data_IF_332184320859
#
_entry.id   IF_332184320859
#
_cell.length_a   1.000
_cell.length_b   1.000
_cell.length_c   1.000
_cell.angle_alpha   90.00
_cell.angle_beta   90.00
_cell.angle_gamma   90.00
#
_symmetry.space_group_name_H-M   'P 1'
#
loop_
_entity.id
_entity.type
_entity.pdbx_description
1 polymer ?
#
# COMPACT_ATOMS: atom_id res chain seq x y z
N UNK A 1 -4.08 22.83 -2.64
CA UNK A 1 -4.78 21.99 -3.19
C UNK A 1 -3.92 21.16 -4.52
N UNK A 2 -3.60 20.17 -4.05
CA UNK A 2 -2.08 19.69 -4.53
C UNK A 2 -2.73 18.90 -6.12
N UNK A 3 -2.01 19.80 -7.16
CA UNK A 3 -2.10 19.90 -7.99
C UNK A 3 -1.81 18.34 -8.90
N UNK A 4 -1.54 17.99 -8.30
CA UNK A 4 -0.60 16.54 -8.50
C UNK A 4 -1.28 15.18 -8.74
N UNK A 5 -2.69 14.98 -8.32
CA UNK A 5 -3.84 14.06 -8.73
C UNK A 5 -4.30 14.86 -9.41
N UNK A 6 -5.01 15.79 -9.94
CA UNK A 6 -5.70 16.58 -11.01
C UNK A 6 -4.98 16.11 -12.20
N UNK A 7 -3.65 15.59 -12.69
CA UNK A 7 -3.26 15.36 -13.34
C UNK A 7 -2.70 13.83 -13.93
N UNK A 8 -2.36 13.01 -13.14
CA UNK A 8 -3.11 11.25 -13.18
C UNK A 8 -4.02 11.18 -13.75
N UNK A 9 -5.38 11.98 -13.01
CA UNK A 9 -6.97 11.54 -13.72
C UNK A 9 -7.34 12.44 -15.15
N UNK A 10 -7.19 13.34 -15.12
CA UNK A 10 -6.74 13.81 -16.30
C UNK A 10 -6.65 13.27 -17.87
N UNK A 11 -5.34 12.60 -18.13
CA UNK A 11 -5.27 11.90 -18.79
C UNK A 11 -5.36 10.69 -19.12
N UNK A 12 -5.78 9.71 -17.03
CA UNK A 12 -6.74 8.62 -17.59
C UNK A 12 -7.90 8.78 -18.34
N UNK A 13 -8.68 10.36 -18.51
CA UNK A 13 -9.73 10.37 -18.44
C UNK A 13 -10.04 10.26 -19.92
N UNK A 14 -8.74 10.99 -20.51
CA UNK A 14 -9.09 11.15 -22.12
C UNK A 14 -8.73 9.43 -23.33
N UNK A 15 -8.09 8.48 -22.11
CA UNK A 15 -7.52 7.03 -23.08
C UNK A 15 -8.69 6.08 -23.00
N UNK A 16 -9.09 6.61 -21.89
CA UNK A 16 -10.25 5.01 -21.54
C UNK A 16 -11.28 5.26 -22.43
N UNK A 17 -11.55 4.59 -23.41
CA UNK A 17 -13.46 4.66 -24.11
C UNK A 17 -14.11 3.45 -23.54
N UNK A 18 -14.07 3.52 -21.97
CA UNK A 18 -15.21 2.66 -20.94
C UNK A 18 -15.12 3.28 -19.88
N UNK A 19 -14.48 4.37 -19.28
CA UNK A 19 -14.94 5.23 -18.00
C UNK A 19 -14.42 4.47 -16.62
N UNK A 20 -13.66 3.13 -17.19
CA UNK A 20 -13.33 2.44 -15.36
C UNK A 20 -12.08 3.18 -14.82
N UNK A 21 -12.31 3.27 -13.97
CA UNK A 21 -10.72 3.87 -13.05
C UNK A 21 -10.33 2.83 -12.24
N UNK A 22 -9.55 2.28 -11.88
CA UNK A 22 -9.21 1.45 -11.23
C UNK A 22 -7.64 1.76 -10.39
N UNK A 23 -8.22 2.23 -9.29
CA UNK A 23 -7.30 2.12 -8.27
C UNK A 23 -6.72 0.83 -7.09
N UNK A 24 -5.62 1.36 -6.59
CA UNK A 24 -4.75 0.09 -5.85
C UNK A 24 -4.20 0.41 -4.46
N UNK A 25 -4.44 -0.33 -3.51
CA UNK A 25 -3.89 0.20 -1.96
C UNK A 25 -3.48 -1.36 -1.92
N UNK A 26 -1.92 -1.54 -1.45
CA UNK A 26 -1.13 -2.09 -1.18
C UNK A 26 -0.42 -2.52 0.34
N UNK A 27 -0.86 -3.22 1.50
CA UNK A 27 0.29 -3.82 2.59
C UNK A 27 1.87 -4.00 1.46
N UNK A 28 2.22 -3.82 2.64
CA UNK A 28 4.10 -4.01 2.10
C UNK A 28 4.16 -5.68 2.51
N UNK A 29 4.29 -5.56 4.05
CA UNK A 29 5.31 -7.10 4.48
C UNK A 29 3.89 -8.16 4.47
N UNK A 30 4.54 -9.36 4.25
CA UNK A 30 4.30 -10.28 3.58
C UNK A 30 3.16 -10.37 2.59
N UNK A 31 2.69 -9.12 2.42
CA UNK A 31 1.82 -9.17 0.99
C UNK A 31 2.65 -8.99 -0.38
N UNK A 32 3.52 -7.70 -0.30
CA UNK A 32 4.07 -7.41 -1.56
C UNK A 32 5.49 -7.93 -1.75
N UNK A 33 6.32 -7.87 -0.03
CA UNK A 33 7.25 -9.13 -0.11
C UNK A 33 7.63 -9.83 1.19
N UNK A 34 7.75 -11.01 0.97
CA UNK A 34 8.07 -11.49 2.28
C UNK A 34 9.62 -10.59 3.06
N UNK A 35 9.48 -10.07 4.14
CA UNK A 35 10.40 -9.31 4.57
C UNK A 35 11.39 -9.82 5.67
N UNK A 36 12.52 -9.77 5.26
CA UNK A 36 13.52 -10.48 6.81
C UNK A 36 13.27 -9.72 8.12
N UNK A 37 12.65 -8.12 7.99
CA UNK A 37 12.68 -7.98 9.64
C UNK A 37 11.81 -8.04 10.13
N UNK A 38 12.55 -7.98 11.52
CA UNK A 38 11.98 -8.61 12.80
C UNK A 38 11.09 -7.47 13.80
N UNK A 39 10.41 -8.53 14.92
CA UNK A 39 9.70 -7.77 15.92
C UNK A 39 10.44 -8.33 16.96
N UNK A 40 11.06 -7.30 18.19
CA UNK A 40 11.33 -8.10 18.99
C UNK A 40 10.35 -8.19 20.43
N UNK A 41 10.05 -8.57 21.15
CA UNK A 41 9.24 -8.80 22.10
C UNK A 41 9.59 -9.95 23.16
N UNK A 42 9.64 -10.04 24.38
CA UNK A 42 9.59 -10.79 25.29
C UNK A 42 8.73 -12.07 25.58
N UNK A 43 9.08 -13.48 25.64
CA UNK A 43 8.42 -14.10 25.60
C UNK A 43 8.32 -14.55 27.49
N UNK A 44 7.32 -14.94 27.94
CA UNK A 44 7.56 -15.98 29.02
C UNK A 44 7.90 -17.03 29.53
N UNK A 45 9.44 -17.16 30.16
CA UNK A 45 9.53 -18.50 30.54
C UNK A 45 9.85 -18.66 31.92
N UNK A 46 8.72 -19.58 32.34
CA UNK A 46 8.91 -19.85 33.35
C UNK A 46 8.28 -18.74 34.68
N UNK A 47 8.64 -17.99 35.20
CA UNK A 47 8.41 -16.75 36.34
C UNK A 47 9.40 -15.80 35.61
N UNK A 48 10.22 -15.90 34.72
CA UNK A 48 10.82 -14.67 33.51
C UNK A 48 10.27 -14.17 32.30
N UNK A 49 11.13 -13.42 31.94
CA UNK A 49 10.81 -12.88 30.81
C UNK A 49 12.10 -13.04 29.67
N UNK A 50 11.99 -13.44 28.70
CA UNK A 50 13.21 -14.00 27.64
C UNK A 50 12.78 -13.00 26.29
N UNK A 51 13.48 -12.15 25.87
CA UNK A 51 13.74 -11.42 24.76
C UNK A 51 14.32 -12.06 23.48
N UNK A 52 13.09 -12.18 22.46
CA UNK A 52 12.79 -13.06 21.19
C UNK A 52 12.88 -12.31 19.73
N UNK A 53 12.70 -12.79 19.01
CA UNK A 53 12.62 -11.89 17.45
C UNK A 53 11.57 -12.78 16.59
N UNK A 54 10.73 -12.38 16.39
CA UNK A 54 9.64 -12.90 15.30
C UNK A 54 9.29 -11.93 14.02
N UNK A 55 8.84 -12.76 13.05
CA UNK A 55 8.05 -12.23 11.85
C UNK A 55 7.13 -11.84 11.83
N UNK A 56 6.80 -11.09 11.15
CA UNK A 56 5.49 -10.11 11.07
C UNK A 56 4.22 -11.53 11.34
N UNK A 57 3.80 -12.57 10.29
CA UNK A 57 3.36 -13.53 10.41
C UNK A 57 3.18 -14.25 11.78
N UNK A 58 3.85 -14.48 12.99
CA UNK A 58 4.29 -14.84 13.86
C UNK A 58 3.92 -13.84 14.75
N UNK A 59 4.20 -12.46 14.67
CA UNK A 59 3.95 -11.32 16.02
C UNK A 59 2.05 -11.62 15.50
N UNK A 60 1.74 -11.13 13.97
CA UNK A 60 0.29 -11.58 14.35
C UNK A 60 -0.09 -12.39 15.43
N UNK A 61 -0.38 -13.72 15.12
CA UNK A 61 -0.40 -14.49 16.17
C UNK A 61 -0.83 -14.64 17.57
N UNK A 62 0.90 -13.88 17.98
CA UNK A 62 1.24 -13.73 19.31
C UNK A 62 0.62 -12.68 19.97
N UNK A 63 0.25 -11.05 18.76
CA UNK A 63 -0.19 -9.91 19.42
C UNK A 63 -0.69 -10.10 20.77
N UNK A 64 -1.96 -10.89 21.14
CA UNK A 64 -2.58 -10.66 22.16
C UNK A 64 -2.78 -11.91 22.88
N UNK A 65 -1.44 -12.56 23.08
CA UNK A 65 -1.09 -13.39 23.81
C UNK A 65 -0.49 -12.88 25.25
N UNK A 66 -0.87 -13.01 25.96
CA UNK A 66 -0.19 -12.25 27.83
C UNK A 66 1.00 -13.11 27.96
N UNK A 67 0.99 -14.32 27.26
CA UNK A 67 2.92 -14.83 27.40
C UNK A 67 3.75 -14.38 26.52
N UNK A 68 3.56 -13.14 26.00
CA UNK A 68 4.43 -11.93 25.68
C UNK A 68 4.17 -10.58 25.53
N UNK A 69 5.13 -10.19 25.33
CA UNK A 69 4.37 -8.41 25.86
C UNK A 69 5.72 -7.93 24.83
N UNK A 70 4.97 -6.87 24.57
CA UNK A 70 6.18 -5.73 23.63
C UNK A 70 7.12 -4.86 24.67
N UNK A 71 7.99 -5.06 23.87
CA UNK A 71 9.09 -3.79 24.31
C UNK A 71 9.14 -2.61 23.64
N UNK A 72 10.16 -1.48 24.74
CA UNK A 72 9.81 -0.43 23.99
C UNK A 72 10.89 -0.12 22.11
N UNK A 73 11.69 -0.97 22.17
CA UNK A 73 12.04 -0.96 20.82
C UNK A 73 11.56 -2.28 19.96
N UNK A 74 10.81 -3.00 20.83
CA UNK A 74 9.85 -3.55 19.47
C UNK A 74 10.05 -3.45 17.74
N UNK A 75 9.72 -2.20 17.40
CA UNK A 75 9.38 -2.12 15.94
C UNK A 75 10.82 -0.80 15.67
N UNK A 76 11.78 -0.70 16.41
CA UNK A 76 13.00 0.01 15.53
C UNK A 76 13.26 -0.24 14.67
N UNK A 77 13.48 -1.82 14.26
CA UNK A 77 13.74 -2.18 12.49
C UNK A 77 12.41 -1.59 11.06
N UNK A 78 11.35 -1.45 11.63
CA UNK A 78 10.21 -1.04 10.82
C UNK A 78 10.25 0.74 10.95
N UNK A 79 11.33 1.37 11.34
CA UNK A 79 11.71 2.67 11.14
C UNK A 79 12.94 2.70 10.84
N UNK A 80 13.49 1.97 10.74
CA UNK A 80 15.02 2.26 10.29
C UNK A 80 14.69 2.44 8.82
N UNK A 81 15.23 3.17 7.69
CA UNK A 81 15.43 3.39 6.85
C UNK A 81 16.61 2.67 5.74
N UNK A 82 17.86 2.33 6.11
CA UNK A 82 19.18 1.87 5.53
C UNK A 82 18.85 0.50 5.62
N UNK A 83 18.32 -0.24 6.37
CA UNK A 83 17.11 -1.75 7.38
C UNK A 83 16.01 -1.87 5.80
N UNK A 84 15.36 -1.02 5.87
CA UNK A 84 14.23 -1.19 5.14
C UNK A 84 14.99 -1.85 3.84
N UNK A 85 15.43 -1.04 2.84
CA UNK A 85 15.80 -0.58 1.75
C UNK A 85 16.84 -1.96 1.30
N UNK A 86 17.79 -2.56 2.40
CA UNK A 86 18.06 -3.57 2.54
C UNK A 86 18.13 -4.72 2.70
N UNK A 87 16.69 -4.95 3.44
CA UNK A 87 15.61 -6.23 3.09
C UNK A 87 14.60 -5.88 1.97
N UNK A 88 14.31 -4.68 1.56
CA UNK A 88 13.61 -4.65 -0.02
C UNK A 88 14.80 -5.61 -1.01
N UNK A 89 15.87 -5.33 -0.91
CA UNK A 89 17.30 -6.03 -2.18
C UNK A 89 16.90 -7.56 -1.90
N UNK A 90 17.69 -8.11 -0.66
CA UNK A 90 17.63 -9.31 0.14
C UNK A 90 16.06 -10.17 -0.44
N UNK A 91 14.95 -9.55 -0.03
CA UNK A 91 13.66 -10.28 -0.35
C UNK A 91 13.33 -10.26 -2.08
N UNK A 92 13.42 -9.49 -2.89
CA UNK A 92 14.07 -9.91 -4.36
C UNK A 92 14.92 -10.31 -5.05
N UNK A 93 16.08 -10.54 -3.91
CA UNK A 93 17.25 -11.21 -4.32
C UNK A 93 16.70 -12.64 -4.41
N UNK A 94 16.44 -12.90 -2.98
CA UNK A 94 16.08 -14.58 -2.42
C UNK A 94 14.72 -14.78 -3.05
N UNK A 95 13.47 -14.00 -4.15
CA UNK A 95 12.94 -14.06 -4.90
C UNK A 95 11.56 -14.50 -3.51
N UNK A 96 11.44 -13.66 -2.56
CA UNK A 96 10.83 -13.85 -1.37
C UNK A 96 9.70 -13.08 -1.66
N UNK A 97 8.81 -12.88 -2.79
CA UNK A 97 7.82 -12.16 -3.34
C UNK A 97 6.44 -12.79 -2.69
N UNK A 98 5.59 -11.92 -2.39
CA UNK A 98 4.64 -12.08 -1.79
C UNK A 98 2.97 -11.98 -2.16
N UNK A 99 1.86 -12.69 -1.99
CA UNK A 99 0.99 -13.08 -3.00
C UNK A 99 0.20 -12.09 -4.00
N UNK A 100 0.68 -10.21 -3.23
CA UNK A 100 0.38 -10.04 -4.13
C UNK A 100 1.03 -8.85 -4.92
N UNK A 101 2.17 -9.70 -5.03
CA UNK A 101 3.57 -8.77 -5.91
C UNK A 101 3.35 -8.88 -7.29
N UNK A 102 2.86 -9.44 -8.31
CA UNK A 102 2.44 -10.04 -9.53
C UNK A 102 1.42 -8.61 -9.66
N UNK A 103 0.11 -8.64 -8.95
CA UNK A 103 -0.58 -7.36 -8.85
C UNK A 103 -0.19 -6.34 -9.08
N UNK A 104 0.38 -5.98 -7.87
CA UNK A 104 1.42 -4.59 -7.84
C UNK A 104 2.30 -4.45 -8.24
N UNK A 105 3.08 -5.69 -9.42
CA UNK A 105 3.55 -5.13 -11.13
C UNK A 105 2.94 -4.79 -11.87
N UNK A 106 1.96 -5.20 -11.93
CA UNK A 106 0.63 -5.31 -13.05
C UNK A 106 0.47 -4.00 -13.00
N UNK A 107 0.00 -3.18 -11.37
CA UNK A 107 -0.41 -2.10 -11.32
C UNK A 107 0.15 -0.75 -11.64
N UNK A 108 1.66 -1.11 -11.46
CA UNK A 108 3.03 -0.58 -11.89
C UNK A 108 3.15 0.05 -13.28
N UNK A 109 3.23 -1.30 -14.21
CA UNK A 109 3.49 -1.17 -15.75
C UNK A 109 1.95 -0.43 -16.32
N UNK A 110 0.94 -1.18 -15.85
CA UNK A 110 -0.40 -0.33 -16.78
C UNK A 110 -0.73 0.61 -15.83
N UNK A 111 0.36 1.95 -15.12
CA UNK A 111 0.26 2.96 -14.65
C UNK A 111 -1.43 3.49 -14.04
N UNK A 112 -2.13 2.05 -13.37
CA UNK A 112 -2.66 2.25 -12.46
C UNK A 112 -2.19 3.70 -10.96
N UNK A 113 -3.43 4.34 -10.23
CA UNK A 113 -3.34 5.20 -9.31
C UNK A 113 -2.82 4.03 -8.63
N UNK A 114 -1.99 3.84 -7.20
CA UNK A 114 -2.01 2.91 -6.24
C UNK A 114 -1.49 3.94 -5.18
N UNK A 115 -1.66 3.38 -3.76
CA UNK A 115 -1.25 3.44 -2.66
C UNK A 115 -0.31 2.26 -1.84
N UNK A 116 0.52 2.54 -1.17
CA UNK A 116 1.23 1.61 0.02
C UNK A 116 0.81 2.35 1.43
N UNK A 117 -0.16 1.19 1.73
CA UNK A 117 -0.64 1.57 3.08
C UNK A 117 -0.28 0.31 4.25
N UNK A 118 0.96 0.84 5.07
CA UNK A 118 1.84 -0.10 5.51
C UNK A 118 1.83 -0.07 7.24
N UNK A 119 1.86 -1.20 8.34
CA UNK A 119 2.11 -0.42 9.59
C UNK A 119 3.10 0.04 9.77
N UNK A 120 3.93 -0.51 8.96
CA UNK A 120 5.88 0.37 9.24
C UNK A 120 5.91 1.87 9.23
N UNK A 121 6.73 2.13 10.37
CA UNK A 121 6.89 3.64 10.88
C UNK A 121 8.17 4.20 10.25
N UNK A 122 8.68 4.13 8.85
CA UNK A 122 9.15 4.09 7.95
C UNK A 122 9.13 5.62 6.94
N UNK A 123 9.53 6.59 6.87
CA UNK A 123 9.11 7.81 6.01
C UNK A 123 8.33 7.18 4.89
N UNK A 124 7.55 8.07 4.16
CA UNK A 124 6.60 8.00 2.46
C UNK A 124 8.08 8.06 1.61
N UNK A 125 9.32 8.66 2.09
CA UNK A 125 9.99 8.54 1.09
C UNK A 125 10.53 7.16 1.33
N UNK A 126 11.17 6.95 2.45
CA UNK A 126 11.90 5.45 2.33
C UNK A 126 10.66 4.12 1.28
N UNK A 127 9.57 4.18 1.91
CA UNK A 127 8.55 3.31 1.10
C UNK A 127 8.60 3.68 -0.69
N UNK A 128 8.96 5.11 -1.21
CA UNK A 128 8.84 5.01 -2.25
C UNK A 128 9.97 4.44 -3.02
N UNK A 129 11.30 4.78 -2.52
CA UNK A 129 12.65 4.66 -2.77
C UNK A 129 12.64 2.77 -2.78
N UNK A 130 11.92 2.00 -1.74
CA UNK A 130 11.16 0.79 -1.55
C UNK A 130 10.90 0.36 -3.14
N UNK A 131 9.64 1.04 -3.54
CA UNK A 131 8.97 0.69 -5.14
C UNK A 131 9.46 1.05 -5.87
N UNK A 132 10.85 1.87 -6.06
CA UNK A 132 12.18 1.93 -7.11
C UNK A 132 12.69 0.70 -7.11
N UNK A 133 13.43 0.01 -5.86
CA UNK A 133 14.18 -0.74 -6.04
C UNK A 133 13.58 -2.64 -6.43
N UNK A 134 12.04 -2.28 -6.39
CA UNK A 134 11.53 -3.42 -6.90
C UNK A 134 11.08 -3.19 -8.51
N UNK A 135 11.60 -1.99 -9.09
CA UNK A 135 11.38 -1.93 -10.74
C UNK A 135 12.34 -1.64 -11.21
N UNK A 136 13.54 -1.70 -10.25
CA UNK A 136 15.13 -2.01 -11.10
C UNK A 136 15.71 -3.41 -10.87
N UNK A 137 15.12 -3.92 -10.10
CA UNK A 137 15.62 -5.12 -10.07
C UNK A 137 14.75 -6.46 -10.08
N UNK A 138 13.33 -6.45 -10.44
CA UNK A 138 12.73 -7.47 -10.29
C UNK A 138 12.06 -7.06 -11.56
N UNK A 139 11.82 -5.93 -12.40
CA UNK A 139 11.52 -5.85 -13.74
C UNK A 139 12.30 -6.26 -14.98
N UNK A 140 11.53 -6.86 -16.08
CA UNK A 140 12.71 -6.76 -17.66
C UNK A 140 12.80 -5.71 -18.04
N UNK A 141 13.64 -5.45 -19.16
CA UNK A 141 13.63 -4.23 -19.55
C UNK A 141 12.41 -4.00 -20.66
N UNK A 142 11.68 -4.92 -21.12
CA UNK A 142 10.79 -5.16 -22.18
C UNK A 142 9.40 -5.00 -20.92
N UNK A 143 9.59 -5.03 -19.68
CA UNK A 143 8.47 -4.59 -18.69
C UNK A 143 8.39 -2.82 -18.44
N UNK A 144 10.09 -2.50 -18.05
CA UNK A 144 10.34 -1.17 -17.87
C UNK A 144 9.96 -0.24 -19.10
N UNK A 145 10.53 -0.55 -20.44
CA UNK A 145 9.81 -0.17 -21.77
C UNK A 145 8.51 0.28 -21.75
N UNK A 146 7.54 -0.95 -21.92
CA UNK A 146 6.13 -1.04 -21.75
C UNK A 146 5.36 -0.12 -20.12
N UNK A 147 5.86 0.13 -19.34
CA UNK A 147 5.91 1.37 -17.97
C UNK A 147 6.19 2.74 -18.48
N UNK A 148 6.91 2.53 -18.83
CA UNK A 148 7.43 3.96 -19.36
C UNK A 148 6.46 4.37 -21.21
N UNK A 149 6.30 3.67 -21.62
CA UNK A 149 5.73 3.54 -22.58
C UNK A 149 4.49 4.29 -21.98
N UNK A 150 3.22 3.14 -21.28
CA UNK A 150 2.26 3.66 -20.64
C UNK A 150 2.03 4.89 -20.15
N UNK A 151 3.50 5.34 -19.15
CA UNK A 151 3.09 6.74 -18.48
C UNK A 151 3.31 7.45 -19.81
N UNK A 152 3.90 8.07 -20.71
CA UNK A 152 3.99 8.36 -21.68
C UNK A 152 3.04 8.71 -22.36
N UNK A 153 2.19 7.95 -22.45
CA UNK A 153 0.75 8.00 -23.13
C UNK A 153 -0.37 8.51 -22.09
N UNK A 154 0.00 8.30 -20.84
CA UNK A 154 -1.12 8.81 -19.86
C UNK A 154 -0.84 10.22 -19.78
N UNK A 155 0.22 10.54 -19.40
CA UNK A 155 1.05 12.49 -19.29
C UNK A 155 1.87 12.85 -20.60
N UNK A 156 1.05 12.93 -21.70
CA UNK A 156 1.38 13.71 -22.64
C UNK A 156 2.59 14.58 -22.56
N UNK A 157 2.22 15.82 -21.77
CA UNK A 157 2.54 16.20 -21.10
C UNK A 157 3.86 16.30 -20.46
N UNK A 158 4.49 14.90 -20.43
CA UNK A 158 5.74 14.92 -19.34
C UNK A 158 6.49 14.02 -20.50
N UNK A 159 6.10 13.68 -21.98
CA UNK A 159 6.48 13.01 -22.97
C UNK A 159 7.68 13.25 -23.04
N UNK A 160 8.89 14.18 -22.91
CA UNK A 160 9.85 14.78 -23.28
C UNK A 160 11.35 14.52 -22.33
N UNK A 161 10.53 13.89 -20.62
CA UNK A 161 11.38 13.51 -20.00
C UNK A 161 11.94 12.33 -20.37
N UNK A 162 13.33 12.02 -19.36
CA UNK A 162 14.39 10.76 -19.84
C UNK A 162 13.38 9.24 -19.18
N UNK A 163 13.43 8.45 -19.43
CA UNK A 163 13.05 7.12 -18.72
C UNK A 163 12.79 7.06 -17.41
N UNK A 164 13.70 8.00 -16.52
CA UNK A 164 14.43 7.71 -14.93
C UNK A 164 13.11 9.00 -14.66
N UNK A 165 13.30 9.65 -15.69
CA UNK A 165 12.45 10.78 -15.01
C UNK A 165 11.21 11.12 -15.13
N UNK A 166 10.65 10.37 -15.65
CA UNK A 166 9.30 9.78 -16.34
C UNK A 166 8.65 9.16 -15.00
N UNK A 167 9.59 7.76 -14.46
CA UNK A 167 9.49 6.79 -13.93
C UNK A 167 9.42 7.72 -12.64
N UNK A 168 10.15 8.37 -12.23
CA UNK A 168 10.33 9.37 -10.81
C UNK A 168 9.04 10.51 -10.90
N UNK A 169 8.26 10.66 -11.40
CA UNK A 169 7.30 11.49 -11.94
C UNK A 169 6.36 10.71 -11.32
N UNK A 170 6.23 9.42 -11.60
CA UNK A 170 4.70 8.70 -11.54
C UNK A 170 4.55 8.33 -10.25
N UNK A 171 6.21 7.37 -9.72
CA UNK A 171 6.21 7.36 -8.64
C UNK A 171 6.25 8.22 -7.52
N UNK A 172 6.15 10.17 -7.75
CA UNK A 172 5.83 11.47 -7.09
C UNK A 172 4.07 11.42 -7.03
N UNK A 173 3.66 10.51 -7.90
CA UNK A 173 2.23 10.99 -7.84
C UNK A 173 0.99 9.84 -7.58
N UNK A 174 1.56 8.57 -6.80
CA UNK A 174 1.25 7.86 -6.36
C UNK A 174 1.30 8.45 -4.56
N UNK A 175 0.74 7.04 -3.76
CA UNK A 175 0.51 7.69 -2.04
C UNK A 175 1.56 6.24 -1.96
N UNK A 176 2.14 7.32 -0.43
CA UNK A 176 2.91 6.31 0.65
C UNK A 176 2.62 6.75 2.27
N UNK A 177 1.62 5.86 2.37
CA UNK A 177 0.96 5.80 3.83
C UNK A 177 1.53 5.08 4.81
N UNK A 178 2.86 5.11 5.02
CA UNK A 178 3.13 3.89 6.42
C UNK A 178 2.33 4.34 7.71
N UNK A 179 1.45 4.08 8.44
CA UNK A 179 0.42 4.64 9.17
C UNK A 179 1.33 4.68 10.76
N UNK A 180 2.24 4.21 10.86
CA UNK A 180 3.52 4.30 12.07
C UNK A 180 4.13 5.27 12.39
N UNK A 181 4.15 6.53 10.81
CA UNK A 181 5.28 6.98 10.77
C UNK A 181 5.03 8.20 11.70
N UNK A 182 5.52 8.73 11.82
CA UNK A 182 5.34 10.58 12.70
C UNK A 182 5.22 11.46 12.20
N UNK A 183 4.99 11.54 10.33
CA UNK A 183 4.43 12.04 9.81
C UNK A 183 3.09 11.81 9.36
N UNK A 184 2.70 10.50 9.66
CA UNK A 184 1.38 10.06 9.91
C UNK A 184 0.06 10.62 10.54
N UNK A 185 1.26 10.06 11.82
CA UNK A 185 0.71 10.33 13.07
C UNK A 185 0.64 12.06 13.30
N UNK A 186 1.24 12.74 13.61
CA UNK A 186 1.19 14.35 13.14
C UNK A 186 -0.09 14.99 12.43
N UNK A 187 -0.41 14.13 11.82
CA UNK A 187 -1.92 14.22 10.54
C UNK A 187 -3.00 13.57 12.01
N UNK A 188 -2.70 12.93 12.13
CA UNK A 188 -4.00 11.53 12.63
C UNK A 188 -3.21 11.29 14.04
N UNK A 189 -3.05 12.24 15.23
CA UNK A 189 -2.61 11.90 16.51
C UNK A 189 -3.42 10.59 17.46
N UNK A 190 -4.58 10.09 17.01
CA UNK A 190 -5.06 9.27 17.80
C UNK A 190 -5.23 8.31 17.00
N UNK A 191 -4.66 7.89 16.27
CA UNK A 191 -5.23 6.72 15.61
C UNK A 191 -3.77 5.70 15.34
N UNK A 192 -2.82 5.35 15.55
CA UNK A 192 -2.17 4.10 15.85
C UNK A 192 -1.09 3.76 16.75
N UNK A 193 -0.83 3.01 17.02
CA UNK A 193 0.03 2.00 17.50
C UNK A 193 0.70 0.89 16.37
N UNK A 194 2.17 0.91 16.38
CA UNK A 194 1.97 -0.49 15.46
C UNK A 194 1.95 -2.01 16.00
N UNK A 195 1.35 -1.50 17.11
CA UNK A 195 0.89 -3.00 17.32
C UNK A 195 -0.77 -2.86 16.98
N UNK A 196 -1.24 -1.76 16.65
CA UNK A 196 -2.86 -2.31 16.78
C UNK A 196 -2.56 -1.42 15.09
N UNK A 197 -2.55 -1.58 14.03
CA UNK A 197 -2.63 -0.61 13.03
C UNK A 197 -4.16 0.03 12.48
N UNK A 198 -4.81 -0.92 12.53
CA UNK A 198 -6.14 -1.25 12.00
C UNK A 198 -6.95 0.25 11.50
N UNK A 199 -7.06 1.14 12.56
CA UNK A 199 -7.70 2.33 12.61
C UNK A 199 -6.56 3.37 11.55
N UNK A 200 -5.48 2.69 11.89
CA UNK A 200 -4.35 3.86 10.44
C UNK A 200 -4.80 3.55 8.94
N UNK A 201 -4.57 2.01 9.27
CA UNK A 201 -5.05 1.38 7.58
C UNK A 201 -6.40 1.61 7.24
N UNK A 202 -7.64 1.93 8.46
CA UNK A 202 -9.36 2.60 7.91
C UNK A 202 -9.07 4.06 7.78
N UNK A 203 -8.12 4.69 8.19
CA UNK A 203 -8.06 6.24 7.69
C UNK A 203 -7.13 6.75 6.62
N UNK A 204 -6.06 5.83 6.41
CA UNK A 204 -5.28 5.88 5.52
C UNK A 204 -6.14 5.40 3.29
N UNK A 205 -7.10 4.57 3.86
CA UNK A 205 -7.54 3.70 2.74
C UNK A 205 -8.91 5.10 2.95
N UNK A 206 -9.59 5.79 3.40
CA UNK A 206 -10.31 6.66 3.32
C UNK A 206 -9.82 8.07 2.36
N UNK A 207 -8.51 8.20 2.98
CA UNK A 207 -7.87 9.46 2.61
C UNK A 207 -7.52 9.07 0.90
N UNK A 208 -6.83 8.00 0.82
CA UNK A 208 -6.98 7.15 -0.81
C UNK A 208 -7.94 7.21 -1.41
N UNK A 209 -8.76 7.43 -0.96
CA UNK A 209 -10.28 6.90 -1.74
C UNK A 209 -11.30 7.97 -2.18
N UNK A 210 -10.92 9.01 -1.35
CA UNK A 210 -11.51 10.77 -1.48
C UNK A 210 -10.58 11.14 -2.38
N UNK A 211 -8.79 10.71 -2.36
CA UNK A 211 -8.23 11.69 -3.02
C UNK A 211 -8.09 10.90 -4.97
N UNK A 212 -8.53 9.44 -5.00
CA UNK A 212 -9.16 9.01 -6.08
C UNK A 212 -10.41 9.50 -6.71
N UNK A 213 -11.53 9.56 -6.19
CA UNK A 213 -13.03 10.45 -6.39
C UNK A 213 -12.52 11.69 -6.36
N UNK A 214 -12.05 12.30 -5.73
CA UNK A 214 -11.97 13.95 -5.84
C UNK A 214 -11.31 14.68 -7.59
N UNK A 215 -10.05 13.20 -7.57
CA UNK A 215 -9.63 13.35 -8.83
C UNK A 215 -10.67 12.68 -10.00
N UNK A 216 -10.93 11.97 -10.07
CA UNK A 216 -11.90 12.02 -11.31
C UNK A 216 -13.11 12.38 -11.26
N UNK A 217 -13.86 13.45 -10.16
CA UNK A 217 -14.72 14.23 -10.31
C UNK A 217 -14.39 15.72 -11.50
N UNK A 218 -13.02 15.96 -10.50
CA UNK A 218 -12.55 17.09 -11.41
C UNK A 218 -12.54 16.86 -12.82
N UNK A 219 -11.70 15.65 -13.17
CA UNK A 219 -11.57 15.67 -14.86
C UNK A 219 -12.47 15.70 -15.83
N UNK A 220 -13.03 14.80 -15.20
CA UNK A 220 -14.29 13.97 -15.94
C UNK A 220 -15.37 15.35 -15.71
N UNK A 221 -15.70 16.18 -15.12
CA UNK A 221 -17.15 16.92 -14.32
C UNK A 221 -17.86 16.19 -14.38
N UNK A 222 -17.59 15.09 -13.23
CA UNK A 222 -18.62 14.29 -13.03
C UNK A 222 -18.91 13.05 -13.61
N UNK A 223 -18.45 12.97 -15.22
CA UNK A 223 -18.97 12.06 -15.81
C UNK A 223 -17.94 10.86 -15.75
N UNK A 224 -17.43 10.10 -14.87
CA UNK A 224 -16.77 9.14 -14.46
C UNK A 224 -17.98 7.88 -14.78
N UNK A 225 -17.80 6.69 -15.55
CA UNK A 225 -18.40 5.43 -15.24
C UNK A 225 -18.26 4.98 -13.93
N UNK A 226 -17.22 4.09 -13.58
CA UNK A 226 -17.35 3.15 -13.15
C UNK A 226 -15.78 3.57 -12.03
N UNK A 227 -15.95 3.38 -10.46
CA UNK A 227 -14.81 3.68 -9.76
C UNK A 227 -14.16 2.31 -9.14
N UNK A 228 -13.03 1.71 -9.42
CA UNK A 228 -12.74 0.12 -8.33
C UNK A 228 -11.73 0.44 -7.15
N UNK A 229 -11.66 0.55 -6.24
CA UNK A 229 -10.72 0.28 -5.68
C UNK A 229 -10.10 -0.68 -5.08
N UNK A 230 -9.44 -1.55 -5.47
CA UNK A 230 -8.68 -2.27 -4.49
C UNK A 230 -8.33 -2.22 -2.93
N UNK A 231 -8.09 -3.32 -2.04
CA UNK A 231 -7.12 -3.08 -1.32
C UNK A 231 -6.56 -4.11 -0.74
N UNK A 232 -5.37 -4.69 -0.44
CA UNK A 232 -4.93 -5.88 -0.27
C UNK A 232 -3.91 -6.17 0.90
N UNK A 233 -4.22 -6.96 1.85
CA UNK A 233 -3.44 -7.13 3.21
C UNK A 233 -3.53 -8.72 3.72
N UNK A 234 -2.65 -9.41 4.12
CA UNK A 234 -1.90 -10.23 4.89
C UNK A 234 -3.33 -10.96 5.93
N UNK A 235 -2.83 -9.43 7.27
CA UNK A 235 -3.61 -9.58 8.33
C UNK A 235 -5.19 -9.82 8.19
N UNK A 236 -5.48 -10.96 8.99
CA UNK A 236 -7.26 -10.75 9.18
C UNK A 236 -8.08 -9.57 9.79
N UNK A 237 -7.00 -9.37 10.73
CA UNK A 237 -7.72 -8.49 11.68
C UNK A 237 -7.68 -7.04 10.67
N UNK A 238 -6.79 -6.77 9.93
CA UNK A 238 -6.79 -5.61 9.01
C UNK A 238 -7.90 -5.59 8.14
N UNK A 239 -8.05 -6.94 7.44
CA UNK A 239 -8.65 -6.86 6.06
C UNK A 239 -10.73 -7.40 6.88
N UNK A 240 -10.81 -7.63 7.94
CA UNK A 240 -11.98 -7.45 8.60
C UNK A 240 -12.68 -6.21 9.02
N UNK A 241 -11.45 -5.43 9.59
CA UNK A 241 -11.77 -4.28 9.92
C UNK A 241 -11.96 -3.11 8.41
N UNK A 242 -10.83 -3.62 7.61
CA UNK A 242 -11.15 -2.28 6.08
C UNK A 242 -12.64 -2.78 6.01
N UNK A 243 -13.37 -4.23 5.62
CA UNK A 243 -14.67 -4.37 5.30
C UNK A 243 -15.63 -3.49 5.93
N UNK A 244 -15.64 -4.29 7.11
CA UNK A 244 -16.69 -3.93 8.34
C UNK A 244 -16.39 -1.89 8.29
N UNK A 245 -15.81 -1.11 7.85
CA UNK A 245 -15.42 0.21 7.40
C UNK A 245 -15.58 0.80 6.39
N UNK A 246 -15.98 -0.74 5.00
CA UNK A 246 -16.15 -0.16 3.47
C UNK A 246 -17.91 -0.64 3.86
N UNK A 247 -18.29 -1.47 4.55
CA UNK A 247 -19.63 -1.48 4.51
C UNK A 247 -20.53 -0.67 5.08
N UNK A 248 -20.21 -0.18 6.52
CA UNK A 248 -20.65 0.82 7.08
C UNK A 248 -20.60 2.78 7.22
N UNK A 249 -19.21 2.65 5.93
CA UNK A 249 -19.25 3.99 6.04
C UNK A 249 -18.77 4.11 4.58
N UNK A 250 -17.83 3.90 4.24
CA UNK A 250 -17.27 3.84 2.77
C UNK A 250 -18.73 3.95 1.63
N UNK A 251 -19.26 3.10 1.79
CA UNK A 251 -20.66 2.74 0.60
C UNK A 251 -21.01 3.55 0.55
N UNK A 252 -21.62 4.38 1.81
CA UNK A 252 -22.65 5.89 1.65
C UNK A 252 -21.95 6.66 1.41
N UNK A 253 -20.72 7.10 1.63
CA UNK A 253 -19.98 8.17 1.52
C UNK A 253 -19.48 8.61 -0.20
N UNK A 254 -18.86 6.93 -0.43
CA UNK A 254 -18.55 7.13 -2.19
C UNK A 254 -19.30 5.77 -2.75
N UNK A 255 -20.83 6.24 -3.00
CA UNK A 255 -21.67 5.25 -3.59
C UNK A 255 -21.21 4.95 -5.03
N UNK A 256 -20.26 6.00 -5.60
CA UNK A 256 -19.68 5.19 -7.05
C UNK A 256 -18.53 4.56 -7.00
N UNK A 257 -18.21 4.10 -5.88
CA UNK A 257 -16.77 3.48 -5.93
C UNK A 257 -17.06 1.92 -5.67
N UNK A 258 -16.92 1.10 -6.49
CA UNK A 258 -16.74 -0.88 -5.72
C UNK A 258 -15.50 -1.24 -5.04
N UNK A 259 -15.75 -1.51 -3.70
CA UNK A 259 -14.72 -1.83 -3.13
C UNK A 259 -14.12 -3.54 -3.57
N UNK A 260 -13.10 -3.30 -3.69
CA UNK A 260 -12.13 -4.99 -4.11
C UNK A 260 -11.24 -5.40 -2.80
N UNK A 261 -11.74 -6.18 -1.69
CA UNK A 261 -10.49 -6.71 -0.82
C UNK A 261 -9.79 -7.95 -1.38
N UNK A 262 -8.67 -8.17 -1.53
CA UNK A 262 -7.88 -9.06 -1.85
C UNK A 262 -6.83 -9.48 -0.55
N UNK A 263 -7.53 -11.04 0.36
CA UNK A 263 -6.95 -11.56 1.19
C UNK A 263 -6.22 -12.08 1.05
N UNK A 264 -4.66 -11.86 1.30
CA UNK A 264 -3.80 -12.57 1.04
C UNK A 264 -3.10 -13.33 2.48
N UNK A 265 -4.00 -13.58 3.60
CA UNK A 265 -3.83 -14.09 4.89
C UNK A 265 -3.19 -15.79 4.62
N UNK A 266 -3.82 -16.27 3.50
CA UNK A 266 -3.51 -17.62 3.26
C UNK A 266 -2.56 -18.06 2.14
N UNK A 267 -1.63 -16.62 2.33
CA UNK A 267 -0.60 -16.94 1.27
C UNK A 267 -1.10 -16.88 -0.54
N UNK A 268 -2.82 -16.78 -0.61
CA UNK A 268 -2.91 -16.59 -1.72
C UNK A 268 -3.57 -15.33 -2.21
N UNK A 269 -4.65 -15.33 -3.52
CA UNK A 269 -4.84 -13.82 -3.66
C UNK A 269 -6.55 -14.05 -4.07
N UNK A 270 -7.08 -14.07 -2.26
CA UNK A 270 -8.20 -14.30 -2.14
C UNK A 270 -8.83 -12.79 -2.63
N UNK A 271 -10.01 -13.07 -3.82
CA UNK A 271 -11.07 -11.76 -4.20
C UNK A 271 -12.01 -11.51 -2.92
N UNK A 272 -12.57 -10.36 -2.64
CA UNK A 272 -13.68 -10.22 -2.56
C UNK A 272 -14.29 -9.23 -2.65
N UNK A 273 -15.60 -9.52 -2.85
CA UNK A 273 -15.94 -7.84 -3.38
C UNK A 273 -16.73 -7.60 -2.43
N UNK A 274 -17.02 -6.32 -2.04
CA UNK A 274 -17.56 -5.82 -0.71
C UNK A 274 -18.60 -5.19 -1.62
N UNK A 275 -20.35 -5.83 -1.40
CA UNK A 275 -21.41 -5.44 -1.64
C UNK A 275 -21.96 -4.00 -1.15
N UNK A 276 -22.96 -3.40 -1.65
CA UNK A 276 -23.29 -1.98 -1.30
C UNK A 276 -24.76 -2.60 -0.59
N UNK A 277 -24.75 -1.98 0.45
CA UNK A 277 -25.91 -2.48 0.93
C UNK A 277 -27.53 -1.69 0.81
#
# INVERSE_FOLDING_TARGET
MNSKVYNIIREIGEIVSGNIIKGYSFDWDDNILFMPTKIKVDKKVGKGWEPIRVSTEEFATIRDNPTYKMREDSFDEFRDHEGFLKDTIEAIKTKNFGPSFLKFKESLISVSPFSIITARGNSPITLKEGVKIIIDMSFSEEEKDKMVENIRMKYPSKKNLTDYDIIEFYLGENNYMPVSSDEFLSKHPNTASAQYPEIGKKIALNDYVKRVVDGASKLTNNQYGRLTIGFSDDDKKNIEAVIEYIEEELNDRYPEVDFIIYDTSDKGLNRIVVEKS
#
